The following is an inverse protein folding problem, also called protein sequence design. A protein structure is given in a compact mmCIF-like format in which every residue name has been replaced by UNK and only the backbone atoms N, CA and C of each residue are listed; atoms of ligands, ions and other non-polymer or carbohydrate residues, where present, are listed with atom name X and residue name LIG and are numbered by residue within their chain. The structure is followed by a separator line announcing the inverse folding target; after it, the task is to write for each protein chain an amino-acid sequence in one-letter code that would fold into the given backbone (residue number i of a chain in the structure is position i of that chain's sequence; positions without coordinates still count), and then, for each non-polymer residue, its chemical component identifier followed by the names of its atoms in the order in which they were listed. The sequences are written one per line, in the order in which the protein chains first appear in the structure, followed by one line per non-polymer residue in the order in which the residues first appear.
data_IF_024203819077
#
_entry.id   IF_024203819077
#
_cell.length_a   1.000
_cell.length_b   1.000
_cell.length_c   1.000
_cell.angle_alpha   90.00
_cell.angle_beta   90.00
_cell.angle_gamma   90.00
#
_symmetry.space_group_name_H-M   'P 1'
#
loop_
_entity.id
_entity.type
_entity.pdbx_description
1 polymer ?
#
# COMPACT_ATOMS: atom_id res chain seq x y z
N UNK A 1 32.89 -23.11 -58.77
CA UNK A 1 31.74 -23.80 -58.10
C UNK A 1 32.69 -23.51 -56.64
N UNK A 2 32.06 -22.72 -55.71
CA UNK A 2 32.55 -21.82 -54.91
C UNK A 2 32.00 -22.70 -53.37
N UNK A 3 32.72 -23.65 -52.83
CA UNK A 3 32.15 -24.24 -51.63
C UNK A 3 32.12 -23.04 -50.79
N UNK A 4 31.18 -22.44 -50.13
CA UNK A 4 30.72 -21.94 -49.31
C UNK A 4 30.98 -23.19 -47.82
N UNK A 5 31.80 -22.71 -47.02
CA UNK A 5 31.97 -23.90 -45.98
C UNK A 5 31.13 -22.93 -44.86
N UNK A 6 30.24 -23.58 -44.88
CA UNK A 6 28.82 -23.08 -43.67
C UNK A 6 29.49 -23.37 -42.32
N UNK A 7 30.28 -22.85 -41.41
CA UNK A 7 30.61 -22.95 -40.15
C UNK A 7 29.74 -23.41 -39.32
N UNK A 8 28.89 -24.94 -38.80
CA UNK A 8 28.22 -24.38 -38.48
C UNK A 8 28.57 -24.05 -36.51
N UNK A 9 27.65 -23.12 -36.35
CA UNK A 9 28.11 -22.57 -35.19
C UNK A 9 28.29 -23.52 -34.05
N UNK A 10 29.48 -24.03 -33.41
CA UNK A 10 29.71 -24.79 -32.33
C UNK A 10 28.50 -24.58 -31.51
N UNK A 11 27.89 -25.63 -31.22
CA UNK A 11 26.76 -25.69 -29.95
C UNK A 11 27.41 -24.88 -29.07
N UNK A 12 27.23 -23.90 -28.50
CA UNK A 12 27.66 -22.83 -27.05
C UNK A 12 27.46 -24.05 -25.97
N UNK A 13 27.99 -24.10 -25.70
CA UNK A 13 27.98 -25.23 -24.16
C UNK A 13 27.55 -23.87 -23.02
N UNK A 14 26.62 -24.46 -22.68
CA UNK A 14 25.71 -23.75 -21.34
C UNK A 14 26.76 -23.21 -20.13
N UNK A 15 27.73 -24.05 -20.14
CA UNK A 15 28.64 -23.75 -18.73
C UNK A 15 29.23 -21.99 -19.14
N UNK A 16 30.00 -22.49 -20.69
CA UNK A 16 30.40 -20.97 -21.16
C UNK A 16 29.79 -20.19 -20.55
N UNK A 17 28.79 -19.83 -21.06
CA UNK A 17 27.26 -18.50 -21.16
C UNK A 17 27.47 -18.60 -20.01
N UNK A 18 27.39 -19.72 -19.15
CA UNK A 18 27.19 -19.44 -17.44
C UNK A 18 28.64 -18.98 -17.04
N UNK A 19 29.83 -19.18 -17.13
CA UNK A 19 31.09 -18.18 -17.21
C UNK A 19 31.18 -16.64 -17.02
N UNK A 20 30.48 -16.74 -18.51
CA UNK A 20 30.45 -15.10 -19.05
C UNK A 20 29.24 -14.69 -18.17
N UNK A 21 27.89 -15.10 -17.60
CA UNK A 21 27.49 -14.22 -16.64
C UNK A 21 27.88 -13.96 -15.56
N UNK A 22 28.88 -15.03 -14.93
CA UNK A 22 29.56 -15.10 -13.07
C UNK A 22 30.64 -13.64 -13.71
N UNK A 23 31.34 -13.12 -14.99
CA UNK A 23 32.63 -12.49 -15.07
C UNK A 23 31.56 -11.23 -15.54
N UNK A 24 30.39 -11.28 -15.83
CA UNK A 24 29.73 -10.21 -16.10
C UNK A 24 29.08 -9.32 -14.58
N UNK A 25 29.01 -10.16 -13.94
CA UNK A 25 28.49 -9.88 -12.77
C UNK A 25 29.49 -9.22 -12.01
N UNK A 26 30.89 -9.88 -11.75
CA UNK A 26 31.73 -9.62 -11.08
C UNK A 26 32.75 -8.20 -11.65
N UNK A 27 32.38 -7.49 -12.87
CA UNK A 27 32.41 -6.47 -12.90
C UNK A 27 31.08 -5.15 -13.03
N UNK A 28 30.28 -6.08 -12.86
CA UNK A 28 28.66 -4.92 -12.85
C UNK A 28 28.16 -4.66 -13.79
N UNK A 29 28.24 -5.12 -14.69
CA UNK A 29 28.04 -5.22 -15.87
C UNK A 29 26.70 -6.09 -16.33
N UNK A 30 25.46 -5.14 -15.82
CA UNK A 30 24.15 -6.13 -15.78
C UNK A 30 23.52 -6.45 -17.20
N UNK A 31 23.76 -5.70 -17.96
CA UNK A 31 23.41 -6.26 -19.73
C UNK A 31 23.85 -7.19 -20.34
N UNK A 32 25.62 -7.37 -20.40
CA UNK A 32 25.89 -8.72 -20.24
C UNK A 32 25.87 -9.75 -19.21
N UNK A 33 25.46 -9.32 -18.03
CA UNK A 33 25.15 -10.74 -17.07
C UNK A 33 23.79 -10.91 -17.90
N UNK A 34 22.90 -10.32 -18.04
CA UNK A 34 21.35 -10.80 -18.64
C UNK A 34 21.43 -11.67 -19.93
N UNK A 35 22.56 -10.97 -20.86
CA UNK A 35 22.26 -12.27 -22.14
C UNK A 35 23.01 -12.95 -22.38
N UNK A 36 24.13 -13.48 -21.38
CA UNK A 36 24.63 -14.71 -20.81
C UNK A 36 23.76 -15.18 -20.40
N UNK A 37 23.49 -14.97 -19.21
CA UNK A 37 22.61 -15.87 -18.29
C UNK A 37 21.10 -16.40 -19.57
N UNK A 38 20.74 -15.77 -20.27
CA UNK A 38 19.66 -15.85 -21.44
C UNK A 38 20.34 -16.78 -21.87
N UNK A 39 21.44 -17.28 -22.98
CA UNK A 39 22.12 -17.79 -23.32
C UNK A 39 22.09 -19.09 -23.10
N UNK A 40 22.70 -19.08 -21.84
CA UNK A 40 22.99 -20.54 -20.10
C UNK A 40 21.83 -20.69 -20.63
N UNK A 41 21.11 -20.21 -20.14
CA UNK A 41 18.99 -21.12 -19.98
C UNK A 41 18.80 -21.47 -21.25
N UNK A 42 18.87 -20.80 -22.46
CA UNK A 42 18.28 -21.33 -23.76
C UNK A 42 19.18 -22.35 -23.91
N UNK A 43 20.20 -22.90 -24.23
CA UNK A 43 20.88 -23.95 -24.30
C UNK A 43 21.02 -24.88 -23.47
N UNK A 44 21.03 -24.56 -21.87
CA UNK A 44 20.95 -25.87 -21.00
C UNK A 44 19.09 -26.69 -21.21
N UNK A 45 18.20 -25.19 -21.83
CA UNK A 45 16.52 -25.87 -21.82
C UNK A 45 16.44 -27.27 -23.02
N UNK A 46 16.23 -28.53 -22.70
CA UNK A 46 15.57 -29.23 -23.54
C UNK A 46 17.15 -30.29 -23.80
N UNK A 47 18.47 -29.77 -23.33
CA UNK A 47 19.23 -30.60 -23.29
C UNK A 47 20.02 -31.15 -22.08
N UNK A 48 19.01 -30.63 -20.69
CA UNK A 48 19.87 -31.00 -19.50
C UNK A 48 18.00 -31.70 -19.09
N UNK A 49 18.51 -32.81 -18.01
CA UNK A 49 17.30 -32.78 -17.51
C UNK A 49 17.08 -32.09 -16.10
N UNK A 50 15.66 -32.41 -16.11
CA UNK A 50 15.36 -31.25 -14.68
C UNK A 50 16.04 -31.84 -13.82
N UNK A 51 16.39 -30.14 -12.85
CA UNK A 51 17.26 -30.96 -11.71
C UNK A 51 18.04 -29.70 -11.22
N UNK A 52 18.80 -29.55 -10.53
CA UNK A 52 19.25 -28.33 -9.59
C UNK A 52 20.18 -27.19 -10.64
N UNK A 53 20.68 -27.84 -12.02
CA UNK A 53 21.25 -26.72 -13.08
C UNK A 53 20.70 -25.82 -13.42
N UNK A 54 19.55 -26.60 -13.99
CA UNK A 54 18.36 -25.91 -15.13
C UNK A 54 17.46 -24.93 -13.91
N UNK A 55 17.12 -25.86 -12.84
CA UNK A 55 16.70 -24.59 -11.75
C UNK A 55 17.27 -23.09 -11.46
N UNK A 56 18.70 -23.15 -11.28
CA UNK A 56 19.57 -22.45 -10.61
C UNK A 56 19.71 -21.22 -12.22
N UNK A 57 20.12 -21.89 -13.62
CA UNK A 57 20.13 -21.35 -14.73
C UNK A 57 18.81 -20.66 -14.83
N UNK A 58 17.96 -21.04 -14.68
CA UNK A 58 16.11 -20.55 -14.76
C UNK A 58 15.95 -19.51 -13.81
N UNK A 59 16.56 -19.38 -12.74
CA UNK A 59 16.58 -18.16 -11.69
C UNK A 59 16.93 -17.04 -12.25
N UNK A 60 18.19 -16.96 -12.78
CA UNK A 60 19.70 -16.63 -12.96
C UNK A 60 18.72 -15.21 -13.95
N UNK A 61 18.37 -16.35 -14.85
CA UNK A 61 18.10 -15.39 -16.09
C UNK A 61 17.07 -14.62 -15.75
N UNK A 62 16.15 -15.02 -15.06
CA UNK A 62 14.43 -14.62 -14.94
C UNK A 62 15.01 -13.02 -13.54
N UNK A 63 15.63 -13.01 -13.07
CA UNK A 63 15.86 -12.24 -11.94
C UNK A 63 16.65 -10.94 -12.83
N UNK A 64 17.40 -11.48 -13.60
CA UNK A 64 18.23 -9.97 -14.59
C UNK A 64 17.36 -9.67 -16.34
N UNK A 65 15.92 -10.53 -15.45
CA UNK A 65 15.38 -9.69 -17.27
C UNK A 65 13.91 -9.38 -16.47
N UNK A 66 13.77 -9.44 -15.11
CA UNK A 66 12.41 -8.71 -14.49
C UNK A 66 12.73 -7.41 -14.87
N UNK A 67 13.61 -6.76 -14.61
CA UNK A 67 13.43 -4.54 -14.90
C UNK A 67 13.58 -4.38 -15.88
N UNK A 68 13.82 -5.56 -17.11
CA UNK A 68 13.94 -4.85 -18.51
C UNK A 68 13.00 -5.60 -19.81
N UNK A 69 12.29 -6.53 -19.09
CA UNK A 69 11.34 -6.64 -20.13
C UNK A 69 10.27 -8.10 -19.25
N UNK A 70 9.65 -7.98 -18.51
CA UNK A 70 8.74 -9.13 -17.80
C UNK A 70 8.24 -10.03 -18.87
N UNK A 71 8.12 -9.69 -20.14
CA UNK A 71 7.74 -11.33 -20.99
C UNK A 71 8.88 -12.03 -21.03
N UNK A 72 9.42 -11.63 -21.34
CA UNK A 72 10.86 -12.68 -21.12
C UNK A 72 11.19 -12.96 -19.99
N UNK A 73 11.00 -12.53 -18.85
CA UNK A 73 11.32 -13.05 -17.75
C UNK A 73 10.10 -14.30 -17.10
N UNK A 74 9.27 -14.13 -17.89
CA UNK A 74 8.19 -14.89 -17.37
C UNK A 74 8.16 -16.16 -17.61
N UNK A 75 9.23 -17.05 -18.74
CA UNK A 75 8.98 -18.07 -18.60
C UNK A 75 9.99 -18.89 -18.27
N UNK A 76 11.31 -18.10 -17.97
CA UNK A 76 12.68 -18.97 -16.69
C UNK A 76 11.91 -18.55 -15.34
N UNK A 77 11.16 -18.02 -14.74
CA UNK A 77 11.03 -17.59 -13.34
C UNK A 77 9.87 -18.86 -13.41
N UNK A 78 9.15 -19.25 -14.17
CA UNK A 78 7.84 -20.31 -14.37
C UNK A 78 8.18 -22.02 -14.02
N UNK A 79 9.47 -21.92 -14.84
CA UNK A 79 10.27 -22.93 -15.06
C UNK A 79 11.02 -23.33 -14.09
N UNK A 80 11.84 -22.08 -13.27
CA UNK A 80 12.42 -22.32 -11.91
C UNK A 80 11.40 -22.69 -10.77
N UNK A 81 10.05 -21.85 -10.73
CA UNK A 81 8.52 -22.38 -9.80
C UNK A 81 8.70 -23.50 -10.14
N UNK A 82 8.22 -24.22 -11.07
CA UNK A 82 7.86 -25.48 -11.54
C UNK A 82 9.32 -26.90 -10.80
N UNK A 83 10.43 -26.15 -10.95
CA UNK A 83 11.43 -27.60 -10.87
C UNK A 83 11.30 -26.80 -9.09
N UNK A 84 10.88 -25.86 -8.48
CA UNK A 84 11.28 -26.04 -7.13
C UNK A 84 10.26 -26.70 -6.59
N UNK A 85 9.46 -26.72 -6.85
CA UNK A 85 7.69 -27.70 -6.52
C UNK A 85 8.23 -29.02 -6.59
N UNK A 86 9.10 -29.60 -7.12
CA UNK A 86 10.18 -30.58 -7.16
C UNK A 86 10.88 -31.31 -6.19
N UNK A 87 11.22 -30.20 -5.61
CA UNK A 87 12.60 -29.42 -4.82
C UNK A 87 13.79 -29.00 -5.36
N UNK A 88 13.96 -29.45 -6.30
CA UNK A 88 15.29 -28.35 -6.71
C UNK A 88 15.04 -26.97 -6.69
N UNK A 89 16.79 -26.63 -6.88
CA UNK A 89 16.92 -24.99 -6.39
C UNK A 89 16.59 -24.46 -5.71
N UNK A 90 15.84 -24.71 -4.42
CA UNK A 90 15.47 -24.41 -3.21
C UNK A 90 16.78 -23.79 -2.35
N UNK A 91 17.48 -23.97 -2.58
CA UNK A 91 19.08 -22.98 -1.64
C UNK A 91 18.89 -22.06 -2.06
N UNK A 92 18.66 -21.42 -3.73
CA UNK A 92 19.01 -19.98 -3.86
C UNK A 92 17.34 -19.34 -3.71
N UNK A 93 16.46 -19.65 -3.79
CA UNK A 93 15.08 -19.23 -3.63
C UNK A 93 14.54 -20.28 -3.15
N UNK A 94 13.47 -19.81 -1.94
CA UNK A 94 12.21 -20.56 -1.53
C UNK A 94 11.58 -20.45 -2.30
N UNK A 95 10.76 -21.92 -2.39
CA UNK A 95 9.47 -21.87 -3.33
C UNK A 95 8.79 -20.42 -3.43
N UNK A 96 8.55 -20.32 -2.14
CA UNK A 96 7.62 -19.03 -1.75
C UNK A 96 8.07 -17.89 -2.68
N UNK A 97 9.03 -17.65 -2.34
CA UNK A 97 9.80 -16.63 -2.84
C UNK A 97 9.76 -16.90 -4.91
N UNK A 98 10.05 -17.33 -5.42
CA UNK A 98 9.84 -18.20 -6.31
C UNK A 98 7.84 -18.40 -7.10
N UNK A 99 7.34 -18.28 -6.18
CA UNK A 99 5.57 -18.36 -6.12
C UNK A 99 5.48 -17.04 -6.14
N UNK A 100 6.04 -15.56 -5.50
CA UNK A 100 5.78 -14.51 -4.94
C UNK A 100 6.20 -13.90 -6.39
N UNK A 101 7.27 -14.08 -6.67
CA UNK A 101 7.65 -13.03 -7.72
C UNK A 101 7.20 -13.61 -9.22
N UNK A 102 6.77 -14.65 -9.46
CA UNK A 102 5.73 -15.58 -10.54
C UNK A 102 4.54 -14.61 -10.60
N UNK A 103 3.36 -14.56 -9.38
CA UNK A 103 2.65 -13.71 -9.06
C UNK A 103 2.78 -12.65 -9.62
N UNK A 104 3.52 -11.53 -9.06
CA UNK A 104 3.38 -10.50 -9.43
C UNK A 104 4.08 -10.03 -10.63
N UNK A 105 4.51 -10.95 -11.23
CA UNK A 105 5.33 -10.72 -12.77
C UNK A 105 3.73 -11.25 -13.55
N UNK A 106 3.28 -12.05 -13.07
CA UNK A 106 2.14 -12.26 -14.15
C UNK A 106 0.92 -11.54 -14.14
N UNK A 107 0.95 -10.95 -13.07
CA UNK A 107 0.03 -10.04 -12.48
C UNK A 107 0.04 -8.59 -13.46
N UNK A 108 1.67 -8.17 -13.67
CA UNK A 108 2.06 -7.18 -14.37
C UNK A 108 1.94 -7.13 -16.02
N UNK A 109 2.06 -8.45 -16.59
CA UNK A 109 2.03 -8.80 -17.81
C UNK A 109 0.31 -8.87 -18.05
N UNK A 110 -0.44 -9.59 -17.39
CA UNK A 110 -1.71 -10.30 -17.88
C UNK A 110 -3.07 -9.48 -17.16
N UNK A 111 -3.12 -8.54 -16.80
CA UNK A 111 -4.21 -8.05 -15.65
C UNK A 111 -5.60 -8.38 -15.41
N UNK A 112 -5.72 -9.49 -16.42
CA UNK A 112 -7.48 -9.92 -16.76
C UNK A 112 -7.33 -11.32 -16.66
N UNK A 113 -6.06 -12.10 -16.38
CA UNK A 113 -6.12 -13.41 -16.91
C UNK A 113 -6.78 -14.24 -15.16
N UNK A 114 -7.26 -15.70 -15.54
CA UNK A 114 -7.53 -16.47 -14.49
C UNK A 114 -6.97 -17.25 -14.00
N UNK A 115 -5.89 -17.33 -14.46
CA UNK A 115 -4.46 -17.72 -13.61
C UNK A 115 -3.51 -16.88 -12.81
N UNK A 116 -4.19 -15.44 -12.91
CA UNK A 116 -3.76 -14.31 -12.30
C UNK A 116 -4.63 -14.35 -11.01
N UNK A 117 -5.65 -14.15 -11.02
CA UNK A 117 -6.45 -14.87 -9.58
C UNK A 117 -6.09 -15.99 -9.28
N UNK A 118 -5.98 -16.75 -9.38
CA UNK A 118 -5.65 -17.84 -8.75
C UNK A 118 -4.20 -18.00 -8.14
N UNK A 119 -3.00 -17.60 -8.49
CA UNK A 119 -1.53 -17.27 -8.52
C UNK A 119 -1.58 -16.27 -7.28
N UNK A 120 -2.43 -15.21 -7.31
CA UNK A 120 -2.75 -14.36 -6.22
C UNK A 120 -3.45 -14.65 -4.83
N UNK A 121 -4.34 -15.42 -5.37
CA UNK A 121 -4.83 -16.06 -4.19
C UNK A 121 -4.23 -17.00 -3.42
N UNK A 122 -3.92 -18.33 -4.13
CA UNK A 122 -2.72 -19.20 -3.53
C UNK A 122 -1.39 -17.90 -2.38
N UNK A 123 -0.94 -17.26 -3.16
CA UNK A 123 0.24 -16.24 -1.69
C UNK A 123 -0.82 -15.69 -0.96
N UNK A 124 -1.63 -14.89 -1.32
CA UNK A 124 -2.14 -14.82 -0.02
C UNK A 124 -3.10 -16.31 1.16
N UNK A 125 -2.94 -17.26 0.95
CA UNK A 125 -3.12 -18.72 1.67
C UNK A 125 -2.28 -19.14 2.22
N UNK A 126 -1.04 -19.42 1.74
CA UNK A 126 0.03 -20.26 1.54
C UNK A 126 1.09 -20.21 2.48
N UNK A 127 1.11 -19.13 3.07
CA UNK A 127 2.66 -18.68 4.33
C UNK A 127 2.31 -17.78 5.28
N UNK A 128 2.60 -18.49 6.00
CA UNK A 128 2.50 -18.29 7.42
C UNK A 128 3.85 -17.26 7.64
N UNK A 129 3.48 -15.54 8.45
CA UNK A 129 4.21 -15.08 8.59
C UNK A 129 5.51 -15.62 9.71
N UNK A 130 5.98 -16.29 9.98
CA UNK A 130 7.39 -16.91 10.74
C UNK A 130 8.80 -16.47 9.94
N UNK A 131 9.48 -15.66 10.83
CA UNK A 131 10.69 -15.17 11.64
C UNK A 131 11.39 -14.89 9.75
N UNK A 132 12.42 -13.67 9.74
CA UNK A 132 13.04 -13.09 8.50
C UNK A 132 11.97 -12.79 7.26
N UNK A 133 11.88 -14.08 6.88
CA UNK A 133 10.92 -13.56 5.57
C UNK A 133 9.94 -12.44 5.18
N UNK A 134 9.36 -12.59 6.61
CA UNK A 134 8.37 -11.08 6.92
C UNK A 134 8.29 -9.78 5.78
N UNK A 135 9.59 -9.56 6.11
CA UNK A 135 9.96 -7.83 5.33
C UNK A 135 10.15 -8.30 3.56
N UNK A 136 10.42 -9.34 3.16
CA UNK A 136 9.99 -9.67 1.96
C UNK A 136 8.67 -9.92 1.36
N UNK A 137 7.75 -10.95 1.83
CA UNK A 137 7.03 -11.41 1.99
C UNK A 137 6.01 -9.96 1.57
N UNK A 138 5.84 -8.96 2.94
CA UNK A 138 4.99 -8.13 3.01
C UNK A 138 5.38 -7.06 1.95
N UNK A 139 6.68 -6.81 1.26
CA UNK A 139 7.02 -6.04 0.39
C UNK A 139 6.39 -6.19 -0.73
N UNK A 140 6.18 -7.39 -1.11
CA UNK A 140 5.90 -8.39 -2.14
C UNK A 140 4.32 -8.08 -2.11
N UNK A 141 3.73 -8.91 -1.29
CA UNK A 141 2.16 -8.61 -1.22
C UNK A 141 2.06 -7.03 -1.33
N UNK A 142 2.55 -6.27 -0.69
CA UNK A 142 2.24 -4.88 -0.75
C UNK A 142 2.17 -4.35 -2.39
N UNK A 143 3.33 -4.63 -3.23
CA UNK A 143 3.95 -4.21 -4.70
C UNK A 143 2.63 -5.12 -5.50
N UNK A 144 2.18 -6.70 -4.95
CA UNK A 144 0.56 -7.12 -5.45
C UNK A 144 -0.81 -6.46 -5.34
N UNK A 145 -0.60 -5.85 -4.27
CA UNK A 145 -2.08 -4.94 -3.73
C UNK A 145 -1.55 -3.52 -4.43
N UNK A 146 -0.30 -2.45 -4.40
CA UNK A 146 -0.09 -1.32 -5.65
C UNK A 146 -0.90 -1.97 -7.66
N UNK A 147 -0.51 -2.98 -7.85
CA UNK A 147 -0.10 -3.40 -8.74
C UNK A 147 -2.25 -3.70 -9.25
N UNK A 148 -3.07 -4.03 -8.40
CA UNK A 148 -4.70 -4.22 -8.11
C UNK A 148 -4.65 -2.93 -7.95
N UNK A 149 -4.40 -1.75 -7.35
CA UNK A 149 -4.60 -0.91 -7.48
C UNK A 149 -4.78 -0.02 -8.86
N UNK A 150 -3.53 -0.23 -9.89
CA UNK A 150 -3.05 0.70 -10.96
C UNK A 150 -4.21 -0.27 -11.98
N UNK A 151 -5.10 -1.30 -11.78
CA UNK A 151 -5.44 -2.32 -12.62
C UNK A 151 -7.39 -1.61 -12.52
N UNK A 152 -7.33 -1.42 -11.15
CA UNK A 152 -8.72 -0.97 -10.56
C UNK A 152 -9.35 -2.04 -10.11
N UNK A 153 -8.58 -3.28 -9.73
CA UNK A 153 -9.19 -4.25 -8.79
C UNK A 153 -9.14 -4.48 -7.55
N UNK A 154 -10.15 -3.48 -6.91
CA UNK A 154 -10.70 -3.52 -5.82
C UNK A 154 -10.72 -4.81 -5.00
N UNK A 155 -11.34 -5.56 -6.11
CA UNK A 155 -11.50 -7.03 -4.98
C UNK A 155 -10.07 -7.78 -4.55
N UNK A 156 -9.35 -7.50 -5.46
CA UNK A 156 -7.96 -8.41 -4.95
C UNK A 156 -7.26 -7.28 -3.81
N UNK A 157 -7.16 -5.96 -4.33
CA UNK A 157 -6.47 -5.04 -3.02
C UNK A 157 -6.79 -5.18 -1.62
N UNK A 158 -8.40 -5.78 -1.61
CA UNK A 158 -9.19 -5.49 -0.46
C UNK A 158 -8.78 -7.16 0.14
N UNK A 159 -8.97 -7.93 -0.59
CA UNK A 159 -8.14 -8.96 0.00
C UNK A 159 -6.46 -9.52 0.24
N UNK A 160 -5.76 -8.98 -0.62
CA UNK A 160 -4.59 -8.85 -0.27
C UNK A 160 -4.18 -7.66 0.71
N UNK A 161 -4.97 -6.59 0.98
CA UNK A 161 -4.70 -5.51 2.33
C UNK A 161 -5.35 -6.57 3.63
N UNK A 162 -6.32 -6.73 3.30
CA UNK A 162 -6.92 -7.44 4.14
C UNK A 162 -6.07 -8.61 5.18
N UNK A 163 -5.65 -9.32 4.11
CA UNK A 163 -4.73 -10.52 4.95
C UNK A 163 -3.70 -10.26 5.28
N UNK A 164 -3.04 -8.88 4.43
CA UNK A 164 -1.56 -8.52 5.15
C UNK A 164 -1.97 -7.75 6.75
N UNK A 165 -2.81 -7.10 6.75
CA UNK A 165 -3.37 -6.55 7.96
C UNK A 165 -3.86 -7.11 8.98
N UNK A 166 -4.30 -8.42 8.40
CA UNK A 166 -4.84 -9.68 9.73
C UNK A 166 -3.43 -9.93 10.60
N UNK A 167 -2.67 -10.33 9.05
CA UNK A 167 -0.97 -11.26 9.59
C UNK A 167 -0.38 -10.01 10.30
N UNK A 168 -0.09 -8.58 9.91
CA UNK A 168 0.70 -7.84 10.52
C UNK A 168 -0.19 -7.02 11.93
N UNK A 169 -1.21 -7.28 12.01
CA UNK A 169 -2.13 -6.49 13.13
C UNK A 169 -1.81 -7.27 14.45
N UNK A 170 -1.35 -8.47 14.63
CA UNK A 170 -1.16 -8.98 15.90
C UNK A 170 0.33 -9.06 16.08
N UNK A 171 1.31 -8.60 15.41
CA UNK A 171 3.05 -8.21 15.41
C UNK A 171 3.02 -6.66 15.76
N UNK A 172 3.80 -6.65 17.57
CA UNK A 172 4.29 -5.64 17.62
C UNK A 172 5.46 -4.97 17.27
N UNK A 173 6.38 -5.81 16.60
CA UNK A 173 7.52 -5.94 15.82
C UNK A 173 7.72 -5.23 14.59
N UNK A 174 6.32 -4.69 14.02
CA UNK A 174 5.97 -4.35 12.38
C UNK A 174 6.15 -2.64 12.80
N UNK A 175 6.92 -2.18 11.94
CA UNK A 175 7.36 -0.56 11.87
C UNK A 175 5.95 -0.35 11.61
N UNK A 176 5.88 1.16 12.20
CA UNK A 176 3.94 1.51 12.36
C UNK A 176 4.28 2.56 10.50
N UNK A 177 5.02 2.55 9.88
CA UNK A 177 4.66 3.30 8.54
C UNK A 177 4.29 1.94 8.01
N UNK A 178 4.96 0.74 7.83
CA UNK A 178 4.28 -0.24 7.15
C UNK A 178 2.97 -0.69 7.67
N UNK A 179 2.89 -1.19 8.76
CA UNK A 179 0.99 -1.17 8.74
C UNK A 179 0.18 0.07 8.65
N UNK A 180 0.93 1.35 8.53
CA UNK A 180 -0.10 2.04 7.97
C UNK A 180 -0.40 1.95 6.58
N UNK A 181 0.60 2.10 5.81
CA UNK A 181 0.16 1.78 3.96
C UNK A 181 -0.34 0.30 3.64
N UNK A 182 0.14 -0.49 4.48
CA UNK A 182 -1.30 -1.84 4.39
C UNK A 182 -2.37 -1.93 4.39
N UNK A 183 -2.69 -0.78 5.92
CA UNK A 183 -3.97 -0.42 6.38
C UNK A 183 -4.78 0.54 5.30
N UNK A 184 -3.95 1.75 4.25
CA UNK A 184 -4.38 2.65 3.76
C UNK A 184 -4.70 1.67 2.61
N UNK A 185 -4.31 0.76 1.66
CA UNK A 185 -4.48 0.14 0.94
C UNK A 185 -5.28 -0.67 1.03
N UNK A 186 -6.01 -1.43 2.34
CA UNK A 186 -7.40 -2.04 2.76
C UNK A 186 -8.37 -1.07 2.30
N UNK A 187 -8.29 -0.20 3.23
CA UNK A 187 -9.48 1.23 3.48
C UNK A 187 -9.58 1.68 1.75
N UNK A 188 -8.82 1.63 1.10
CA UNK A 188 -8.58 2.26 -0.69
C UNK A 188 -9.65 1.26 -1.33
N UNK A 189 -9.12 -0.12 -0.77
CA UNK A 189 -10.20 -0.85 -1.35
C UNK A 189 -11.71 -0.80 -1.06
N UNK A 190 -11.63 -1.11 -0.01
CA UNK A 190 -13.15 -0.76 0.91
C UNK A 190 -14.02 0.15 0.29
N UNK A 191 -13.28 1.22 0.49
CA UNK A 191 -13.91 2.95 -0.32
C UNK A 191 -14.35 2.57 -2.14
N UNK A 192 -13.58 1.94 -2.38
CA UNK A 192 -13.30 1.95 -3.69
C UNK A 192 -14.87 0.76 -4.44
N UNK A 193 -14.88 -0.45 -3.21
CA UNK A 193 -15.57 -1.17 -4.06
C UNK A 193 -16.98 -0.77 -3.64
N UNK A 194 -17.44 -0.69 -2.68
CA UNK A 194 -18.79 0.22 -2.62
C UNK A 194 -19.58 0.98 -3.56
N UNK A 195 -18.45 1.49 -4.59
CA UNK A 195 -18.98 2.45 -5.64
C UNK A 195 -19.54 1.43 -6.70
N UNK A 196 -19.12 0.67 -6.69
CA UNK A 196 -19.47 -0.68 -7.72
C UNK A 196 -20.44 -1.69 -7.63
N UNK A 197 -20.51 -2.53 -6.59
CA UNK A 197 -21.17 -3.50 -6.82
C UNK A 197 -22.68 -2.36 -5.82
N UNK A 198 -23.65 -2.54 -6.82
CA UNK A 198 -25.09 -2.29 -6.16
C UNK A 198 -25.87 -3.27 -5.44
N UNK A 199 -25.95 -3.16 -4.18
CA UNK A 199 -26.97 -3.59 -3.23
C UNK A 199 -26.97 -5.53 -2.64
N UNK A 200 -26.14 -6.14 -3.10
CA UNK A 200 -26.19 -7.51 -3.01
C UNK A 200 -25.42 -8.38 -1.71
N UNK A 201 -24.48 -7.30 -1.02
CA UNK A 201 -23.74 -7.46 0.07
C UNK A 201 -23.36 -6.43 0.92
N UNK A 202 -24.48 -6.04 1.87
CA UNK A 202 -24.12 -4.53 2.50
C UNK A 202 -23.12 -4.93 3.79
N UNK A 203 -23.33 -5.84 4.21
CA UNK A 203 -22.80 -7.18 5.71
C UNK A 203 -21.15 -6.60 5.77
N UNK A 204 -20.61 -7.30 4.47
CA UNK A 204 -19.39 -7.36 3.95
C UNK A 204 -18.54 -5.99 4.46
N UNK A 205 -19.02 -5.00 3.67
CA UNK A 205 -18.21 -4.07 4.05
C UNK A 205 -18.47 -2.88 5.10
N UNK A 206 -19.45 -3.24 5.90
CA UNK A 206 -19.54 -2.75 7.59
C UNK A 206 -18.81 -3.22 8.33
N UNK A 207 -18.46 -4.81 8.54
CA UNK A 207 -17.47 -5.41 9.01
C UNK A 207 -15.65 -5.14 8.72
N UNK A 208 -15.72 -4.31 7.36
CA UNK A 208 -14.06 -4.11 6.47
C UNK A 208 -14.01 -3.17 7.64
N UNK A 209 -14.81 -2.38 7.01
CA UNK A 209 -14.85 -0.90 7.32
C UNK A 209 -14.29 -0.68 9.30
N UNK A 210 -14.98 -1.62 9.64
CA UNK A 210 -15.24 -1.36 11.23
C UNK A 210 -13.54 -2.22 11.56
N UNK A 211 -13.22 -3.17 11.24
CA UNK A 211 -12.01 -3.12 10.85
C UNK A 211 -11.18 -2.80 10.94
N UNK A 212 -10.73 -1.85 9.73
CA UNK A 212 -9.79 -0.83 9.36
C UNK A 212 -9.97 0.32 10.22
N UNK A 213 -11.35 0.46 10.78
CA UNK A 213 -11.02 1.77 11.98
C UNK A 213 -10.34 0.97 13.55
N UNK A 214 -10.53 -0.54 13.47
CA UNK A 214 -9.85 -0.78 14.62
C UNK A 214 -8.56 -1.04 14.68
N UNK A 215 -7.91 -0.94 13.22
CA UNK A 215 -6.75 -1.45 13.71
C UNK A 215 -5.63 0.29 13.50
N UNK A 216 -6.50 0.81 12.71
CA UNK A 216 -5.82 2.16 12.64
C UNK A 216 -5.78 3.04 14.11
N UNK A 217 -6.43 2.82 15.16
CA UNK A 217 -6.61 2.87 16.70
C UNK A 217 -5.51 2.03 16.92
N UNK A 218 -4.99 0.83 16.71
CA UNK A 218 -3.94 0.28 17.27
C UNK A 218 -2.87 1.10 16.82
N UNK A 219 -2.69 1.33 15.84
CA UNK A 219 -1.63 1.90 14.85
C UNK A 219 -1.28 3.15 15.70
N UNK A 220 -1.99 4.52 16.13
CA UNK A 220 -2.28 5.39 16.25
C UNK A 220 -1.84 4.95 18.38
N UNK A 221 -2.06 3.58 18.89
CA UNK A 221 -1.73 3.52 20.09
C UNK A 221 -0.35 3.78 20.10
N UNK A 222 0.10 2.41 19.15
CA UNK A 222 1.90 2.12 19.04
C UNK A 222 2.87 3.38 18.86
N UNK A 223 2.33 4.07 18.05
CA UNK A 223 3.23 5.20 17.30
C UNK A 223 2.96 6.19 18.97
N UNK A 224 1.94 6.18 19.39
CA UNK A 224 1.70 6.80 20.90
C UNK A 224 1.73 8.55 20.69
N UNK A 225 1.26 9.18 21.77
CA UNK A 225 0.68 10.67 21.66
C UNK A 225 1.90 11.57 21.05
N UNK A 226 1.41 12.38 20.24
CA UNK A 226 1.85 13.55 19.95
C UNK A 226 2.12 14.60 20.68
N UNK A 227 3.44 15.48 20.82
CA UNK A 227 3.75 16.00 21.60
C UNK A 227 3.66 17.96 21.24
N UNK A 228 3.84 17.81 20.09
CA UNK A 228 3.67 19.20 19.19
C UNK A 228 3.71 19.21 17.70
N UNK A 229 3.39 20.18 17.17
CA UNK A 229 3.08 20.36 15.66
C UNK A 229 4.73 20.49 15.24
N UNK A 230 5.51 20.62 15.80
CA UNK A 230 6.67 20.68 15.53
C UNK A 230 7.83 19.42 15.08
N UNK A 231 7.43 18.46 16.31
CA UNK A 231 8.04 17.24 15.72
C UNK A 231 6.41 16.00 15.70
N UNK A 232 5.47 16.27 14.54
CA UNK A 232 4.43 15.69 14.71
C UNK A 232 4.97 14.59 13.75
N UNK A 233 4.64 13.56 14.05
CA UNK A 233 5.14 12.17 13.41
C UNK A 233 4.09 11.92 11.57
N UNK A 234 4.70 12.57 10.87
CA UNK A 234 3.67 12.34 9.49
C UNK A 234 2.91 11.61 9.47
N UNK A 235 3.38 10.01 9.77
CA UNK A 235 2.16 9.06 9.55
C UNK A 235 1.59 8.90 10.55
N UNK A 236 1.55 9.32 11.80
CA UNK A 236 0.28 9.55 12.97
C UNK A 236 -0.51 10.07 12.08
N UNK A 237 -0.13 11.49 11.18
CA UNK A 237 -1.22 12.20 10.55
C UNK A 237 -2.05 11.58 9.39
N UNK A 238 -1.11 11.13 8.69
CA UNK A 238 -1.88 10.21 7.57
C UNK A 238 -2.86 8.86 8.14
N UNK A 239 -2.31 8.08 8.98
CA UNK A 239 -3.41 7.06 9.76
C UNK A 239 -4.28 7.84 10.51
N UNK A 240 -4.14 9.12 11.42
CA UNK A 240 -5.56 9.72 12.11
C UNK A 240 -6.86 10.09 10.43
N UNK A 241 -5.96 10.67 9.07
CA UNK A 241 -6.77 10.79 8.18
C UNK A 241 -7.71 9.59 7.60
N UNK A 242 -7.06 8.87 7.53
CA UNK A 242 -7.15 7.10 6.83
C UNK A 242 -8.33 6.48 7.65
N UNK A 243 -8.24 6.69 8.97
CA UNK A 243 -9.53 6.04 10.17
C UNK A 243 -10.27 7.12 10.06
N UNK A 244 -10.38 8.09 9.70
CA UNK A 244 -11.58 9.17 9.93
C UNK A 244 -12.04 9.19 8.40
N UNK A 245 -11.67 8.62 7.64
CA UNK A 245 -12.48 8.19 6.40
C UNK A 245 -13.27 7.14 6.40
N UNK A 246 -12.35 5.88 7.35
CA UNK A 246 -13.47 5.05 7.56
C UNK A 246 -14.15 5.15 8.17
N UNK A 247 -14.51 6.01 9.18
CA UNK A 247 -15.11 6.24 10.15
C UNK A 247 -16.87 6.68 9.62
N UNK A 248 -16.39 7.60 8.95
CA UNK A 248 -17.20 8.22 8.12
C UNK A 248 -17.96 7.19 7.14
N UNK A 249 -17.28 6.54 6.17
CA UNK A 249 -17.48 5.38 5.71
C UNK A 249 -18.57 4.37 6.49
N UNK A 250 -18.21 3.98 7.39
CA UNK A 250 -18.58 2.74 8.70
C UNK A 250 -20.11 3.89 9.11
N UNK A 251 -20.20 5.27 9.18
CA UNK A 251 -21.44 5.83 9.56
C UNK A 251 -22.68 6.10 8.36
N UNK A 252 -21.58 5.97 7.45
CA UNK A 252 -22.50 5.72 5.92
C UNK A 252 -23.01 4.65 6.15
N UNK A 253 -22.37 3.64 6.15
CA UNK A 253 -22.87 2.05 5.92
C UNK A 253 -23.86 1.80 6.88
N UNK A 254 -23.77 2.46 8.15
CA UNK A 254 -24.92 1.82 9.75
C UNK A 254 -26.24 2.94 9.15
N UNK A 255 -26.22 3.94 8.53
CA UNK A 255 -27.05 4.96 8.56
C UNK A 255 -27.85 4.74 6.95
N UNK A 256 -27.74 3.80 5.96
CA UNK A 256 -28.67 3.36 4.80
C UNK A 256 -29.94 2.98 5.23
N UNK A 257 -30.87 4.04 6.28
CA UNK A 257 -32.21 4.14 6.10
C UNK A 257 -32.42 5.68 5.94
N UNK A 258 -32.48 5.51 4.89
CA UNK A 258 -33.57 6.77 4.33
C UNK A 258 -32.87 8.43 4.63
N UNK A 259 -32.48 8.65 4.60
CA UNK A 259 -32.16 10.18 5.24
C UNK A 259 -30.37 10.68 4.28
N UNK A 260 -30.14 11.71 3.15
CA UNK A 260 -29.76 12.11 2.80
C UNK A 260 -28.58 13.26 3.28
N UNK A 261 -28.53 13.69 4.94
CA UNK A 261 -28.19 14.85 4.86
C UNK A 261 -26.70 14.76 5.48
N UNK A 262 -25.90 15.72 4.54
CA UNK A 262 -24.82 15.85 4.62
C UNK A 262 -24.64 16.73 6.52
N UNK A 263 -24.65 15.58 6.74
CA UNK A 263 -24.09 16.13 8.25
C UNK A 263 -23.05 16.53 8.68
N UNK A 264 -23.04 17.62 8.55
CA UNK A 264 -21.65 18.57 9.40
C UNK A 264 -22.31 18.13 10.96
N UNK A 265 -22.67 17.18 11.72
CA UNK A 265 -23.27 17.07 12.76
C UNK A 265 -21.35 17.36 13.40
N UNK A 266 -21.22 17.89 15.29
CA UNK A 266 -20.48 19.06 15.75
C UNK A 266 -18.87 18.15 15.75
N UNK A 267 -18.04 18.34 15.83
CA UNK A 267 -16.82 18.03 15.46
C UNK A 267 -16.83 16.89 16.26
N UNK A 268 -16.96 15.39 15.94
CA UNK A 268 -16.81 14.21 16.88
C UNK A 268 -15.09 14.21 17.77
N UNK A 269 -15.34 14.90 18.73
CA UNK A 269 -14.30 14.90 19.60
C UNK A 269 -13.36 13.98 19.38
N UNK A 270 -12.31 14.16 18.43
CA UNK A 270 -11.23 13.83 17.72
C UNK A 270 -10.74 13.29 19.32
N UNK A 271 -10.22 12.14 19.46
CA UNK A 271 -9.06 11.53 20.83
C UNK A 271 -7.61 12.93 20.76
N UNK A 272 -8.38 13.64 21.75
CA UNK A 272 -7.32 15.09 22.21
C UNK A 272 -6.14 14.18 22.37
N UNK A 273 -4.85 14.79 21.20
CA UNK A 273 -3.51 14.31 21.95
C UNK A 273 -3.39 14.83 22.92
N UNK A 274 -2.81 14.02 23.83
CA UNK A 274 -2.81 14.23 25.18
C UNK A 274 -2.51 15.36 25.83
N UNK A 275 -3.18 16.65 26.37
CA UNK A 275 -2.65 17.65 26.66
C UNK A 275 -3.81 18.22 28.20
N UNK A 276 -3.66 17.08 28.75
CA UNK A 276 -4.66 16.31 29.69
C UNK A 276 -5.16 18.10 30.88
N UNK A 277 -5.31 18.47 30.33
CA UNK A 277 -5.95 19.95 31.00
C UNK A 277 -6.89 20.95 30.39
N UNK A 278 -7.07 21.19 29.18
CA UNK A 278 -7.63 21.83 28.56
C UNK A 278 -8.97 21.52 28.34
N UNK A 279 -9.59 22.30 28.85
CA UNK A 279 -11.34 22.04 29.34
C UNK A 279 -11.71 22.59 27.87
N UNK A 280 -12.75 21.65 26.84
CA UNK A 280 -13.80 21.96 25.79
C UNK A 280 -14.33 23.43 25.53
N UNK A 281 -14.39 24.34 26.60
CA UNK A 281 -15.27 25.23 26.48
C UNK A 281 -14.79 26.38 25.58
N UNK A 282 -14.25 25.77 24.81
CA UNK A 282 -13.94 27.41 23.60
C UNK A 282 -15.24 27.42 22.65
N UNK A 283 -15.54 28.80 22.82
CA UNK A 283 -16.83 29.34 22.18
C UNK A 283 -15.85 29.79 20.59
N UNK A 284 -16.12 29.37 19.47
CA UNK A 284 -15.64 29.66 18.26
C UNK A 284 -16.42 30.79 17.63
N UNK A 285 -15.95 31.50 16.65
CA UNK A 285 -16.71 31.99 15.50
C UNK A 285 -16.29 31.51 14.36
N UNK A 286 -16.87 31.43 13.24
CA UNK A 286 -16.31 30.50 12.25
C UNK A 286 -17.63 31.21 10.80
N UNK A 287 -17.05 31.40 9.61
CA UNK A 287 -17.94 31.20 8.35
C UNK A 287 -18.10 29.79 8.34
N UNK A 288 -19.70 29.66 7.39
CA UNK A 288 -19.38 29.15 6.60
C UNK A 288 -18.71 28.03 5.50
N UNK A 289 -18.77 26.71 5.63
CA UNK A 289 -17.10 25.99 5.25
C UNK A 289 -17.80 26.30 3.48
N UNK A 290 -16.65 26.88 2.78
CA UNK A 290 -17.09 26.88 1.27
C UNK A 290 -16.04 25.41 0.81
N UNK A 291 -17.08 24.41 0.17
CA UNK A 291 -16.03 23.70 -0.07
C UNK A 291 -16.38 23.80 -1.74
N UNK A 292 -15.35 22.99 -2.06
CA UNK A 292 -14.68 22.96 -3.88
C UNK A 292 -15.77 21.97 -4.07
N UNK A 293 -16.52 22.61 -5.35
CA UNK A 293 -17.54 22.36 -5.81
C UNK A 293 -16.91 20.77 -6.70
N UNK A 294 -15.85 20.37 -7.05
CA UNK A 294 -15.14 19.38 -7.82
C UNK A 294 -15.21 18.14 -6.89
N UNK A 295 -15.76 18.51 -5.45
CA UNK A 295 -15.49 17.65 -4.30
C UNK A 295 -16.48 16.66 -4.18
N UNK A 296 -17.75 16.78 -4.85
CA UNK A 296 -19.02 16.06 -5.11
C UNK A 296 -18.97 14.66 -5.33
N UNK A 297 -19.39 13.84 -4.82
CA UNK A 297 -19.02 12.35 -4.91
C UNK A 297 -17.90 11.52 -4.23
N UNK A 298 -17.38 12.48 -3.34
CA UNK A 298 -15.71 11.85 -2.63
C UNK A 298 -15.83 11.83 -1.09
N UNK A 299 -15.54 10.80 -0.07
CA UNK A 299 -14.58 11.24 0.61
C UNK A 299 -13.65 11.56 1.20
N UNK A 300 -13.53 11.79 2.08
CA UNK A 300 -12.36 12.07 2.32
C UNK A 300 -12.30 13.20 3.73
N UNK A 301 -10.90 13.20 4.34
CA UNK A 301 -10.81 13.79 5.57
C UNK A 301 -9.10 14.47 5.58
N UNK A 302 -8.94 15.85 6.34
CA UNK A 302 -7.69 16.42 6.13
C UNK A 302 -7.91 16.86 8.11
N UNK A 303 -6.14 16.48 8.52
CA UNK A 303 -5.96 16.52 9.89
C UNK A 303 -4.96 17.86 9.22
N UNK A 304 -5.63 18.54 10.39
CA UNK A 304 -5.01 20.31 10.78
C UNK A 304 -4.29 20.08 12.02
N UNK A 305 -3.44 20.66 12.56
CA UNK A 305 -2.49 21.33 13.18
C UNK A 305 -2.42 22.74 13.48
N UNK A 306 -2.44 23.55 14.31
CA UNK A 306 -2.89 24.79 14.23
C UNK A 306 -2.59 25.31 15.73
N UNK A 307 -2.45 26.81 15.49
CA UNK A 307 -2.21 27.58 16.97
C UNK A 307 -3.50 28.74 16.95
N UNK A 308 -3.76 29.03 18.68
CA UNK A 308 -4.36 30.41 18.52
C UNK A 308 -3.55 31.56 19.00
N UNK A 309 -3.59 32.69 18.53
CA UNK A 309 -2.90 33.90 19.18
C UNK A 309 -3.44 34.08 20.14
N UNK A 310 -3.58 35.70 21.14
CA UNK A 310 -3.86 36.11 22.42
C UNK A 310 -4.91 36.79 21.90
N UNK A 311 -5.30 36.99 20.34
CA UNK A 311 -6.60 37.47 20.66
C UNK A 311 -7.31 36.49 19.76
N UNK A 312 -7.36 35.24 20.24
CA UNK A 312 -8.11 34.21 19.48
C UNK A 312 -7.84 33.88 17.59
N UNK A 313 -7.47 34.53 17.06
CA UNK A 313 -7.43 34.40 15.79
C UNK A 313 -6.10 32.79 15.60
N UNK A 314 -6.64 32.02 14.41
CA UNK A 314 -5.63 31.00 14.50
C UNK A 314 -4.25 31.08 13.44
N UNK A 315 -3.56 30.52 14.00
CA UNK A 315 -1.96 30.87 13.15
C UNK A 315 -1.16 29.74 13.09
N UNK A 316 -0.58 29.62 12.03
CA UNK A 316 0.41 28.30 11.51
C UNK A 316 -0.31 27.51 11.58
N UNK A 317 -1.66 27.11 10.25
CA UNK A 317 -2.08 25.63 10.13
C UNK A 317 -1.53 25.42 8.89
N UNK A 318 -1.37 24.02 9.33
CA UNK A 318 -0.76 23.12 8.85
C UNK A 318 -1.52 22.10 8.41
N UNK A 319 -1.31 21.16 7.21
CA UNK A 319 -1.99 19.85 7.08
C UNK A 319 -0.82 18.64 7.55
N UNK A 320 -1.49 18.16 8.69
CA UNK A 320 -0.51 16.90 8.95
C UNK A 320 -1.18 15.51 8.20
N UNK A 321 -1.83 15.53 7.59
CA UNK A 321 -2.40 14.61 6.83
C UNK A 321 -3.67 14.72 6.37
N UNK A 322 -3.72 14.10 4.69
CA UNK A 322 -5.19 14.29 4.07
C UNK A 322 -5.30 13.09 2.74
N UNK A 323 -6.79 12.93 2.72
CA UNK A 323 -6.97 12.25 2.08
C UNK A 323 -8.35 12.45 1.48
N UNK A 324 -8.07 12.14 -0.53
CA UNK A 324 -7.23 11.98 -0.95
C UNK A 324 -6.61 13.45 -0.86
N UNK A 325 -4.77 13.45 -0.95
CA UNK A 325 -4.35 14.22 -0.55
C UNK A 325 -4.39 15.41 -1.39
N UNK A 326 -4.18 16.25 -1.22
CA UNK A 326 -4.39 17.87 -1.55
C UNK A 326 -5.82 18.64 -2.19
N UNK A 327 -6.76 17.81 -2.13
CA UNK A 327 -7.97 17.86 -3.07
C UNK A 327 -8.97 18.94 -1.98
N UNK A 328 -8.68 18.81 -0.77
CA UNK A 328 -9.76 19.63 0.28
C UNK A 328 -8.73 20.75 0.88
N UNK A 329 -7.30 20.24 1.05
CA UNK A 329 -6.61 20.50 1.81
C UNK A 329 -6.37 22.32 2.37
N UNK A 330 -6.16 23.24 0.83
CA UNK A 330 -6.14 24.40 0.25
C UNK A 330 -7.68 25.27 0.80
N UNK A 331 -8.88 24.50 0.91
CA UNK A 331 -9.62 24.74 1.16
C UNK A 331 -9.91 25.07 2.98
N UNK A 332 -9.70 23.61 3.22
CA UNK A 332 -9.60 23.45 4.77
C UNK A 332 -8.76 24.56 5.57
N UNK A 333 -7.40 24.50 4.99
CA UNK A 333 -6.21 25.64 5.57
C UNK A 333 -7.10 27.11 5.50
N UNK A 334 -7.48 27.39 4.30
CA UNK A 334 -8.13 28.75 4.04
C UNK A 334 -9.01 29.32 4.91
N UNK A 335 -10.11 28.11 5.26
CA UNK A 335 -11.37 28.61 5.75
C UNK A 335 -10.74 28.36 7.21
N UNK A 336 -10.16 27.38 7.99
CA UNK A 336 -9.45 27.33 9.17
C UNK A 336 -8.47 28.83 9.82
N UNK A 337 -7.23 29.10 9.04
CA UNK A 337 -7.05 30.17 8.88
C UNK A 337 -8.20 32.16 9.16
N UNK A 338 -9.37 31.52 9.28
CA UNK A 338 -9.75 32.78 9.46
C UNK A 338 -11.36 32.79 10.68
N UNK A 339 -10.88 31.11 11.40
CA UNK A 339 -11.53 31.28 12.49
C UNK A 339 -10.63 32.09 13.50
N UNK A 340 -11.75 32.13 14.88
CA UNK A 340 -11.65 33.38 15.64
C UNK A 340 -12.15 32.42 17.12
N UNK A 341 -11.44 32.16 18.21
CA UNK A 341 -11.67 31.56 19.46
C UNK A 341 -11.79 32.72 20.46
N UNK A 342 -12.92 32.56 21.52
CA UNK A 342 -12.74 33.29 22.61
C UNK A 342 -11.93 32.55 23.89
N UNK A 343 -10.27 33.10 23.77
CA UNK A 343 -9.87 32.60 24.30
C UNK A 343 -9.43 33.40 25.46
N UNK A 344 -10.21 34.33 26.59
CA UNK A 344 -9.62 34.81 27.60
C UNK A 344 -9.73 34.44 28.66
N UNK A 345 -10.49 33.06 28.65
CA UNK A 345 -10.09 32.27 29.78
C UNK A 345 -9.20 30.62 29.78
N UNK A 346 -8.42 30.58 28.45
CA UNK A 346 -7.68 29.75 27.83
C UNK A 346 -6.13 29.72 28.42
N UNK A 347 -5.79 28.98 29.22
CA UNK A 347 -3.93 28.92 29.37
C UNK A 347 -3.24 29.07 28.31
N UNK A 348 -2.08 29.66 28.18
CA UNK A 348 -1.28 30.19 27.14
C UNK A 348 -0.96 28.11 26.01
N UNK A 349 -0.76 27.08 26.87
CA UNK A 349 -0.34 25.72 26.50
C UNK A 349 -1.50 25.37 26.11
N UNK A 350 -2.95 25.89 26.22
CA UNK A 350 -3.87 24.71 25.59
C UNK A 350 -4.05 25.72 24.86
N UNK A 351 -3.16 27.17 24.19
CA UNK A 351 -3.66 27.83 22.36
C UNK A 351 -2.73 27.11 21.77
N UNK A 352 -1.86 26.22 21.77
CA UNK A 352 -0.50 25.91 21.22
C UNK A 352 -0.87 24.29 20.70
N UNK A 353 -0.52 23.79 19.61
CA UNK A 353 -0.43 22.56 18.93
C UNK A 353 -1.43 21.75 19.54
N UNK A 354 -2.53 22.38 18.33
CA UNK A 354 -4.07 22.54 18.29
C UNK A 354 -3.97 21.09 17.11
N UNK A 355 -4.77 20.22 17.59
CA UNK A 355 -5.13 19.29 15.95
C UNK A 355 -6.36 18.99 15.81
N UNK A 356 -6.81 19.45 14.62
CA UNK A 356 -8.24 19.40 14.27
C UNK A 356 -8.74 17.98 12.99
N UNK A 357 -9.26 17.24 13.23
CA UNK A 357 -9.78 16.73 12.29
C UNK A 357 -11.01 16.76 11.32
N UNK A 358 -10.70 17.29 10.40
CA UNK A 358 -11.97 17.30 9.25
C UNK A 358 -12.57 16.13 8.38
N UNK A 359 -14.22 15.96 8.60
CA UNK A 359 -14.47 14.83 7.54
C UNK A 359 -15.33 15.43 6.89
N UNK A 360 -15.29 14.56 5.34
CA UNK A 360 -15.87 14.69 3.84
C UNK A 360 -16.50 13.86 3.75
N UNK A 361 -18.32 13.57 3.44
CA UNK A 361 -18.56 12.69 2.42
C UNK A 361 -19.60 13.91 1.76
N UNK A 362 -19.53 13.34 1.11
CA UNK A 362 -20.37 14.18 -0.24
C UNK A 362 -21.19 13.44 -1.22
N UNK A 363 -22.52 13.60 -1.08
CA UNK A 363 -23.43 12.63 -2.20
C UNK A 363 -23.43 13.39 -3.56
N UNK A 364 -23.79 11.93 -4.48
CA UNK A 364 -24.30 12.82 -5.76
C UNK A 364 -25.70 13.10 -5.81
#
# INVERSE_FOLDING_TARGET
MIFLLLTTPAYADWKDSYRGYQASLAVGDLAEAQRHARDAWQDAKGKLPEGEVLALLSQNYAELAIPNSLEEAEPPLRMAYDLAKKGFGTGNYSLEALHFMLAELVSAIKPKDQERAELARSLIGAIPLQDRTVNIMVTQRVRLALTFQEQKNFDGMIEVGGKLSDELGFRNDVPADLAIDVETLRAFGIMSYGTRNGRSNRGLPVQQAKRSVDRFNSILHQIGTQRSLVAFDPNFGKAMAWQAVMETRLAMLGRFTGDNTISLRHPPTVPTLAMGRCREGVTWTWDAFEFPRNSIGYHGAVVLGYQLSSDGSTMDVEVLGSVPSNRFDKAVVRQVGRWKADVKDLPEDCRRDRVQVFRFATFR
#
